data_IF_032854691311
#
_entry.id   IF_032854691311
#
_cell.length_a   1.000
_cell.length_b   1.000
_cell.length_c   1.000
_cell.angle_alpha   90.00
_cell.angle_beta   90.00
_cell.angle_gamma   90.00
#
_symmetry.space_group_name_H-M   'P 1'
#
loop_
_entity.id
_entity.type
_entity.pdbx_description
1 polymer ?
#
# COMPACT_ATOMS: atom_id res chain seq x y z
N UNK A 1 -30.31 55.23 38.73
CA UNK A 1 -29.49 54.18 37.84
C UNK A 1 -29.86 53.12 37.96
N UNK A 2 -30.33 52.36 37.02
CA UNK A 2 -30.27 51.06 36.15
C UNK A 2 -29.38 50.36 35.98
N UNK A 3 -28.41 49.23 36.19
CA UNK A 3 -27.61 48.44 35.62
C UNK A 3 -27.81 47.41 35.09
N UNK A 4 -28.62 46.95 33.76
CA UNK A 4 -29.11 45.82 33.47
C UNK A 4 -27.28 45.02 32.89
N UNK A 5 -26.95 44.00 33.41
CA UNK A 5 -25.99 43.15 33.57
C UNK A 5 -25.90 42.42 32.06
N UNK A 6 -25.30 41.96 31.28
CA UNK A 6 -25.10 41.40 30.01
C UNK A 6 -24.75 40.26 29.85
N UNK A 7 -25.51 39.14 30.39
CA UNK A 7 -25.08 37.44 29.57
C UNK A 7 -23.21 37.68 29.90
N UNK A 8 -23.48 36.11 29.93
CA UNK A 8 -22.57 35.08 29.80
C UNK A 8 -22.96 33.66 29.44
N UNK A 9 -23.69 33.02 28.18
CA UNK A 9 -23.97 32.23 27.75
C UNK A 9 -22.44 30.99 27.56
N UNK A 10 -21.83 30.31 28.29
CA UNK A 10 -21.20 29.51 28.27
C UNK A 10 -21.47 28.58 27.38
N UNK A 11 -21.61 28.50 25.95
CA UNK A 11 -21.61 27.41 25.20
C UNK A 11 -20.49 26.09 25.40
N UNK A 12 -21.14 25.35 25.71
CA UNK A 12 -20.27 24.06 26.12
C UNK A 12 -20.32 23.37 24.94
N UNK A 13 -19.16 24.48 24.03
CA UNK A 13 -18.95 23.69 22.77
C UNK A 13 -18.25 22.02 22.93
N UNK A 14 -18.77 21.35 22.33
CA UNK A 14 -18.19 20.27 21.72
C UNK A 14 -16.79 19.55 22.21
N UNK A 15 -17.21 18.47 23.20
CA UNK A 15 -16.37 16.94 23.18
C UNK A 15 -15.68 16.24 22.16
N UNK A 16 -15.09 17.03 21.05
CA UNK A 16 -14.42 16.51 20.09
C UNK A 16 -13.33 15.49 20.52
N UNK A 17 -13.75 14.12 21.12
CA UNK A 17 -12.82 13.41 21.38
C UNK A 17 -11.66 12.77 20.13
N UNK A 18 -10.80 13.65 20.21
CA UNK A 18 -9.38 13.66 19.52
C UNK A 18 -9.27 12.12 19.66
N UNK A 19 -9.35 11.31 18.32
CA UNK A 19 -9.15 9.66 18.43
C UNK A 19 -7.74 9.62 18.47
N UNK A 20 -7.44 9.19 20.02
CA UNK A 20 -6.26 8.62 20.05
C UNK A 20 -5.67 8.15 18.77
N UNK A 21 -4.22 8.41 18.24
CA UNK A 21 -3.79 7.93 16.66
C UNK A 21 -4.02 5.95 17.08
N UNK A 22 -4.35 5.40 16.27
CA UNK A 22 -4.50 4.27 16.14
C UNK A 22 -3.55 3.37 16.15
N UNK A 23 -3.93 2.03 16.82
CA UNK A 23 -1.75 1.85 16.71
C UNK A 23 -1.61 1.35 15.53
N UNK A 24 -0.04 1.05 15.47
CA UNK A 24 -0.16 0.34 14.33
C UNK A 24 -0.67 -0.58 13.30
N UNK A 25 -0.95 -1.97 14.36
CA UNK A 25 -1.67 -2.84 14.30
C UNK A 25 -3.55 -2.31 13.38
N UNK A 26 -3.95 -1.33 13.67
CA UNK A 26 -5.30 -0.80 13.04
C UNK A 26 -5.26 0.23 11.90
N UNK A 27 -3.91 1.02 12.09
CA UNK A 27 -3.63 1.26 11.37
C UNK A 27 -3.44 1.04 9.29
N UNK A 28 -2.40 -0.19 9.69
CA UNK A 28 -2.53 -1.69 8.62
C UNK A 28 -3.54 -2.13 8.23
N UNK A 29 -4.74 -2.85 9.30
CA UNK A 29 -5.69 -3.03 8.79
C UNK A 29 -6.42 -2.17 7.72
N UNK A 30 -6.97 -1.06 8.51
CA UNK A 30 -7.37 0.49 7.86
C UNK A 30 -6.97 0.75 6.16
N UNK A 31 -5.13 0.66 6.33
CA UNK A 31 -4.97 0.79 5.02
C UNK A 31 -5.11 -0.26 4.09
N UNK A 32 -4.75 -1.76 4.90
CA UNK A 32 -4.65 -3.29 3.69
C UNK A 32 -6.46 -2.64 2.73
N UNK A 33 -7.33 -2.62 3.71
CA UNK A 33 -8.53 -2.72 3.26
C UNK A 33 -9.06 -1.66 2.12
N UNK A 34 -7.90 -0.53 2.05
CA UNK A 34 -8.25 0.61 1.17
C UNK A 34 -7.43 0.28 -0.24
N UNK A 35 -6.85 -0.46 0.13
CA UNK A 35 -5.68 -1.47 -1.46
C UNK A 35 -6.52 -2.16 -1.80
N UNK A 36 -6.56 -2.14 -3.44
CA UNK A 36 -6.71 -3.47 -4.68
C UNK A 36 -5.74 -4.02 -4.18
N UNK A 37 -6.01 -5.88 -4.36
CA UNK A 37 -4.90 -6.75 -4.34
C UNK A 37 -5.62 -7.53 -5.77
N UNK A 38 -4.48 -8.02 -6.19
CA UNK A 38 -5.22 -9.30 -7.42
C UNK A 38 -5.81 -10.37 -6.27
N UNK A 39 -6.05 -11.00 -7.24
CA UNK A 39 -7.25 -12.28 -6.86
C UNK A 39 -6.67 -13.41 -6.82
N UNK A 40 -5.24 -13.34 -7.24
CA UNK A 40 -4.34 -14.80 -7.16
C UNK A 40 -3.39 -14.27 -6.35
N UNK A 41 -2.86 -13.23 -5.80
CA UNK A 41 -1.92 -12.61 -4.46
C UNK A 41 -2.24 -12.23 -3.60
N UNK A 42 -2.60 -12.53 -2.50
CA UNK A 42 -2.71 -11.66 -1.42
C UNK A 42 -2.27 -11.99 0.12
N UNK A 43 -1.42 -10.98 0.71
CA UNK A 43 -0.78 -11.46 1.63
C UNK A 43 -1.92 -11.14 2.89
N UNK A 44 -1.58 -12.49 3.67
CA UNK A 44 -2.14 -12.50 4.78
C UNK A 44 -1.96 -11.39 5.53
N UNK A 45 -2.92 -10.50 6.12
CA UNK A 45 -2.58 -9.71 7.16
C UNK A 45 -2.11 -9.82 8.55
N UNK A 46 -2.41 -10.43 9.38
CA UNK A 46 -1.63 -10.79 10.43
C UNK A 46 -0.39 -11.11 10.19
N UNK A 47 0.07 -12.13 9.74
CA UNK A 47 1.33 -12.23 9.18
C UNK A 47 2.39 -11.19 8.74
N UNK A 48 1.63 -10.05 7.90
CA UNK A 48 2.12 -8.75 7.71
C UNK A 48 2.62 -8.01 9.07
N UNK A 49 0.96 -7.49 9.35
CA UNK A 49 1.22 -6.72 10.81
C UNK A 49 1.96 -7.02 11.83
N UNK A 50 2.78 -9.00 12.47
CA UNK A 50 3.68 -9.60 12.99
C UNK A 50 4.98 -8.58 12.11
N UNK A 51 5.26 -9.13 10.85
CA UNK A 51 6.33 -8.61 10.64
C UNK A 51 6.93 -7.60 9.92
N UNK A 52 6.12 -6.54 9.53
CA UNK A 52 6.73 -4.88 9.74
C UNK A 52 6.03 -4.31 11.03
N UNK A 53 5.93 -4.99 12.05
CA UNK A 53 6.01 -4.30 13.46
C UNK A 53 7.00 -2.96 13.64
N UNK A 54 6.62 -1.60 13.98
CA UNK A 54 7.99 -1.11 14.30
C UNK A 54 8.48 -1.49 15.56
N UNK A 55 9.76 -1.52 15.51
CA UNK A 55 10.53 -1.63 16.68
C UNK A 55 9.79 -1.02 17.87
N UNK A 56 10.45 -1.41 19.59
CA UNK A 56 9.56 -0.61 20.70
C UNK A 56 10.21 0.57 20.65
N UNK A 57 9.42 2.28 20.71
CA UNK A 57 9.90 3.46 20.25
C UNK A 57 9.57 3.90 19.09
N UNK A 58 9.86 3.41 17.94
CA UNK A 58 9.55 3.87 16.58
C UNK A 58 8.34 3.78 16.38
N UNK A 59 8.24 4.56 15.57
CA UNK A 59 6.67 5.41 14.55
C UNK A 59 6.56 4.06 13.46
N UNK A 60 5.55 3.41 13.31
CA UNK A 60 5.08 2.39 12.10
C UNK A 60 5.56 3.45 10.90
N UNK A 61 5.94 2.44 10.07
CA UNK A 61 6.03 2.37 8.76
C UNK A 61 4.78 1.73 7.63
N UNK A 62 3.72 1.92 8.25
CA UNK A 62 2.47 0.90 7.36
C UNK A 62 2.20 1.33 6.45
N UNK A 63 2.40 2.05 6.04
CA UNK A 63 1.85 2.88 4.75
C UNK A 63 2.78 2.35 3.84
N UNK A 64 4.40 2.16 3.76
CA UNK A 64 5.72 2.29 3.43
C UNK A 64 5.57 0.27 3.28
N UNK A 65 5.46 -0.20 4.24
CA UNK A 65 4.96 -1.75 4.22
C UNK A 65 4.29 -2.38 3.24
N UNK A 66 3.15 -2.02 3.53
CA UNK A 66 2.09 -1.96 2.41
C UNK A 66 1.97 -1.75 1.05
N UNK A 67 2.66 -0.48 0.90
CA UNK A 67 3.03 -0.02 -0.63
C UNK A 67 4.10 -1.10 -1.15
N UNK A 68 5.07 -1.53 -0.31
CA UNK A 68 5.77 -2.78 -1.22
C UNK A 68 5.35 -4.39 -1.13
N UNK A 69 4.44 -4.64 -0.25
CA UNK A 69 3.24 -5.76 -0.10
C UNK A 69 2.51 -5.50 -1.11
N UNK A 70 2.14 -4.63 -1.46
CA UNK A 70 0.99 -4.30 -2.77
C UNK A 70 1.90 -4.71 -4.34
N UNK A 71 3.04 -4.12 -4.31
CA UNK A 71 4.10 -3.58 -5.39
C UNK A 71 4.26 -5.28 -5.83
N UNK A 72 4.40 -6.25 -4.92
CA UNK A 72 4.96 -7.10 -4.97
C UNK A 72 3.59 -8.43 -5.17
N UNK A 73 2.66 -8.12 -5.10
CA UNK A 73 1.68 -8.87 -5.07
C UNK A 73 1.46 -8.95 -6.80
N UNK A 74 1.42 -7.66 -6.98
CA UNK A 74 0.84 -7.45 -8.34
C UNK A 74 2.07 -7.95 -9.45
N UNK A 75 2.97 -7.66 -9.36
CA UNK A 75 4.30 -8.39 -9.61
C UNK A 75 4.25 -9.61 -10.45
N UNK A 76 4.22 -10.62 -8.90
CA UNK A 76 3.53 -12.26 -8.82
C UNK A 76 3.05 -12.42 -9.42
N UNK A 77 1.91 -12.09 -9.31
CA UNK A 77 0.46 -12.46 -10.27
C UNK A 77 0.94 -11.76 -11.70
N UNK A 78 1.32 -11.13 -12.20
CA UNK A 78 1.30 -10.83 -13.73
C UNK A 78 2.55 -12.01 -14.12
N UNK A 79 3.95 -12.52 -13.48
CA UNK A 79 4.45 -13.15 -13.68
C UNK A 79 4.23 -14.68 -13.77
N UNK A 80 3.10 -14.93 -12.48
CA UNK A 80 2.07 -16.19 -12.53
C UNK A 80 1.30 -16.43 -13.73
N UNK A 81 1.33 -15.65 -13.66
CA UNK A 81 -0.20 -15.52 -15.42
C UNK A 81 0.62 -15.81 -16.73
N UNK A 82 1.80 -14.73 -16.73
CA UNK A 82 2.41 -15.08 -18.08
C UNK A 82 3.28 -16.45 -17.95
N UNK A 83 3.67 -17.20 -17.00
CA UNK A 83 4.18 -18.45 -16.57
C UNK A 83 3.00 -19.54 -16.86
N UNK A 84 1.73 -19.69 -16.55
CA UNK A 84 1.02 -20.45 -16.62
C UNK A 84 0.32 -20.09 -18.29
N UNK A 85 0.42 -19.10 -18.77
CA UNK A 85 -0.21 -18.86 -20.07
C UNK A 85 -2.07 -18.07 -20.29
N UNK A 86 -1.94 -17.33 -18.79
CA UNK A 86 -3.35 -16.79 -18.70
C UNK A 86 -3.23 -15.10 -18.99
N UNK A 87 -3.47 -15.44 -20.08
CA UNK A 87 -3.64 -13.35 -20.35
C UNK A 87 -4.67 -12.72 -20.30
N UNK A 88 -5.34 -13.40 -19.69
CA UNK A 88 -6.82 -12.06 -19.31
C UNK A 88 -6.27 -11.94 -17.71
N UNK A 89 -5.41 -12.88 -16.88
CA UNK A 89 -4.91 -12.11 -15.17
C UNK A 89 -3.83 -11.10 -15.86
N UNK A 90 -3.18 -11.93 -16.65
CA UNK A 90 -1.60 -10.70 -17.35
C UNK A 90 -1.80 -9.75 -17.55
N UNK A 91 -3.17 -9.60 -18.38
CA UNK A 91 -3.34 -8.44 -18.80
C UNK A 91 -4.12 -7.24 -17.71
N UNK A 92 -4.79 -7.81 -16.68
CA UNK A 92 -4.94 -7.11 -15.83
C UNK A 92 -3.96 -6.23 -14.37
N UNK A 93 -3.24 -7.60 -14.09
CA UNK A 93 -1.94 -7.47 -13.20
C UNK A 93 -1.09 -6.45 -13.91
N UNK A 94 -1.08 -6.26 -15.61
CA UNK A 94 -0.21 -5.53 -15.86
C UNK A 94 -0.89 -3.53 -16.02
N UNK A 95 -1.83 -3.68 -16.05
CA UNK A 95 -3.06 -2.62 -15.83
C UNK A 95 -2.52 -1.94 -14.73
N UNK A 96 -2.69 -2.82 -13.53
CA UNK A 96 -2.60 -2.18 -12.14
C UNK A 96 -0.93 -1.69 -11.81
N UNK A 97 0.17 -2.42 -12.63
CA UNK A 97 1.58 -2.39 -12.46
C UNK A 97 1.47 -0.85 -13.16
N UNK A 98 1.12 -0.67 -14.62
CA UNK A 98 0.95 0.71 -15.02
C UNK A 98 0.55 1.46 -14.02
N UNK A 99 -0.87 1.65 -13.60
CA UNK A 99 -1.25 2.46 -13.05
C UNK A 99 -1.92 2.56 -11.92
N UNK A 100 -1.64 1.78 -10.58
CA UNK A 100 -1.85 1.46 -9.75
C UNK A 100 -0.46 1.45 -9.16
N UNK A 101 0.37 0.51 -9.31
CA UNK A 101 2.32 0.82 -8.69
C UNK A 101 2.92 2.07 -8.83
N UNK A 102 2.71 2.33 -9.87
CA UNK A 102 3.47 3.82 -10.06
C UNK A 102 2.79 4.67 -9.44
N UNK A 103 2.14 5.02 -8.81
CA UNK A 103 1.99 5.96 -7.35
C UNK A 103 2.45 5.91 -5.88
N UNK A 104 2.77 4.16 -5.71
CA UNK A 104 3.42 4.01 -4.47
C UNK A 104 4.67 4.37 -3.79
N UNK A 105 6.14 4.05 -4.97
CA UNK A 105 7.36 4.73 -4.93
C UNK A 105 7.19 6.45 -4.61
N UNK A 106 7.55 7.32 -3.57
CA UNK A 106 7.80 8.86 -3.60
C UNK A 106 7.38 9.33 -4.24
N UNK A 107 7.13 10.73 -4.59
CA UNK A 107 7.50 11.73 -5.66
C UNK A 107 9.02 11.98 -5.94
N UNK A 108 9.30 11.70 -4.72
CA UNK A 108 11.32 12.27 -4.65
C UNK A 108 11.95 11.00 -5.23
N UNK A 109 11.31 9.82 -5.01
CA UNK A 109 11.61 8.53 -5.63
C UNK A 109 11.78 8.34 -7.45
N UNK A 110 12.31 9.24 -8.13
CA UNK A 110 12.05 9.32 -9.54
C UNK A 110 12.55 7.76 -10.23
N UNK A 111 13.99 7.43 -9.57
CA UNK A 111 14.41 6.15 -9.93
C UNK A 111 13.57 5.23 -9.86
N UNK A 112 12.60 5.04 -9.24
CA UNK A 112 11.65 3.61 -8.49
C UNK A 112 10.82 3.65 -9.26
N UNK A 113 10.28 5.30 -9.79
CA UNK A 113 8.88 5.18 -10.57
C UNK A 113 9.29 5.16 -12.07
N UNK A 114 10.92 5.70 -12.69
CA UNK A 114 11.71 5.21 -13.91
C UNK A 114 11.49 3.97 -14.00
N UNK A 115 11.70 3.20 -12.99
CA UNK A 115 11.89 1.40 -13.07
C UNK A 115 10.35 1.01 -13.45
N UNK A 116 9.55 1.30 -12.57
CA UNK A 116 7.73 0.79 -12.61
C UNK A 116 7.96 0.72 -14.15
N UNK A 117 7.53 2.13 -14.87
CA UNK A 117 7.27 2.60 -16.04
C UNK A 117 7.90 1.46 -16.99
N UNK A 118 9.62 1.60 -16.84
CA UNK A 118 10.01 0.85 -17.66
C UNK A 118 9.50 -0.84 -17.84
N UNK A 119 9.42 -1.47 -16.55
CA UNK A 119 9.07 -2.57 -16.23
C UNK A 119 7.68 -3.00 -17.07
N UNK A 120 6.94 -1.85 -16.78
CA UNK A 120 5.74 -2.05 -17.46
C UNK A 120 5.39 -2.32 -18.93
N UNK A 121 6.48 -1.13 -19.55
CA UNK A 121 6.50 -1.37 -20.97
C UNK A 121 7.43 -2.35 -21.33
N UNK A 122 8.17 -2.76 -21.01
CA UNK A 122 8.63 -4.03 -21.50
C UNK A 122 7.71 -5.14 -21.09
N UNK A 123 7.09 -5.39 -19.88
CA UNK A 123 6.03 -6.45 -19.70
C UNK A 123 4.63 -6.11 -20.67
N UNK A 124 4.88 -5.18 -21.24
CA UNK A 124 3.47 -5.05 -22.18
C UNK A 124 4.16 -5.79 -23.80
N UNK A 125 5.13 -5.20 -23.92
CA UNK A 125 5.51 -6.03 -25.36
C UNK A 125 6.52 -7.03 -25.37
N UNK A 126 6.13 -7.62 -23.77
CA UNK A 126 6.42 -9.33 -23.91
C UNK A 126 7.82 -9.91 -23.39
N UNK A 127 8.67 -8.37 -22.97
CA UNK A 127 9.39 -8.92 -22.39
C UNK A 127 9.67 -8.55 -21.03
N UNK A 128 9.16 -10.00 -19.71
CA UNK A 128 9.48 -10.22 -18.48
C UNK A 128 10.64 -9.67 -17.30
N UNK A 129 11.48 -9.78 -18.32
CA UNK A 129 12.85 -9.79 -17.54
C UNK A 129 12.71 -8.58 -15.78
N UNK A 130 12.03 -7.09 -16.72
CA UNK A 130 12.11 -6.20 -15.37
C UNK A 130 11.19 -6.68 -14.43
N UNK A 131 10.38 -7.39 -14.89
CA UNK A 131 8.85 -7.78 -13.55
C UNK A 131 9.65 -9.07 -12.39
N UNK A 132 10.42 -9.61 -13.65
CA UNK A 132 11.10 -10.97 -12.87
C UNK A 132 12.36 -10.28 -12.01
N UNK A 133 12.84 -9.36 -12.33
CA UNK A 133 14.22 -9.10 -11.51
C UNK A 133 13.52 -7.79 -10.58
N UNK A 134 12.70 -7.41 -10.63
CA UNK A 134 11.95 -6.88 -9.03
C UNK A 134 11.19 -8.12 -8.37
N UNK A 135 10.46 -9.39 -8.95
CA UNK A 135 10.31 -10.25 -7.71
C UNK A 135 11.44 -10.48 -7.27
N UNK A 136 12.36 -11.29 -8.07
CA UNK A 136 13.51 -11.48 -7.27
C UNK A 136 14.07 -10.89 -6.50
N UNK A 137 14.60 -9.54 -7.04
CA UNK A 137 15.37 -8.54 -5.63
C UNK A 137 14.72 -7.99 -4.62
N UNK A 138 13.12 -7.91 -4.84
CA UNK A 138 12.17 -7.66 -3.00
C UNK A 138 11.76 -8.35 -3.20
N UNK A 139 10.86 -9.47 -3.74
CA UNK A 139 9.66 -10.00 -3.44
C UNK A 139 10.13 -11.47 -2.98
N UNK A 140 11.49 -11.67 -2.15
CA UNK A 140 11.67 -12.69 -1.81
C UNK A 140 11.12 -12.98 -0.35
N UNK A 141 10.86 -14.37 0.10
CA UNK A 141 10.62 -14.36 1.24
C UNK A 141 9.82 -14.06 2.34
N UNK A 142 8.98 -13.21 2.00
CA UNK A 142 7.62 -12.40 2.61
C UNK A 142 6.66 -13.67 2.49
N UNK A 143 6.65 -14.39 3.55
CA UNK A 143 5.67 -15.44 4.09
C UNK A 143 5.49 -13.99 4.53
N UNK A 144 4.28 -13.42 3.65
CA UNK A 144 3.25 -12.97 4.53
C UNK A 144 1.76 -13.50 3.85
N UNK A 145 2.16 -15.57 4.51
CA UNK A 145 1.17 -15.93 4.23
C UNK A 145 1.17 -17.35 4.95
#
# INVERSE_FOLDING_TARGET
MRFVLLLVLFAAGCGASAAEPAGYPDEVRSLYSAMKWPSDVRPDLEALIKATAPAQGEQGFARQALAVANTCAWYRSWDAAVTRGDKAQAATALDAIEHLVTRYPPEADTAGRQFVRDAAAKASSGDPALVRDYVDANCFDTRWA
#
